data_IF_010782045325
#
_entry.id   IF_010782045325
#
_cell.length_a   1.000
_cell.length_b   1.000
_cell.length_c   1.000
_cell.angle_alpha   90.00
_cell.angle_beta   90.00
_cell.angle_gamma   90.00
#
_symmetry.space_group_name_H-M   'P 1'
#
loop_
_entity.id
_entity.type
_entity.pdbx_description
1 polymer ?
#
# COMPACT_ATOMS: atom_id res chain seq x y z
N UNK A 1 11.05 -44.32 2.78
CA UNK A 1 11.61 -42.83 4.01
C UNK A 1 10.42 -41.85 4.23
N UNK A 2 10.13 -41.60 4.93
CA UNK A 2 8.97 -40.57 5.00
C UNK A 2 9.70 -39.23 5.33
N UNK A 3 10.24 -37.83 4.56
CA UNK A 3 10.58 -36.45 4.79
C UNK A 3 9.54 -35.40 5.26
N UNK A 4 9.59 -34.76 6.18
CA UNK A 4 8.97 -33.72 6.41
C UNK A 4 9.97 -32.91 5.75
N UNK A 5 9.21 -31.85 4.57
CA UNK A 5 9.36 -30.54 4.28
C UNK A 5 8.77 -29.51 4.33
N UNK A 6 9.85 -28.26 5.49
CA UNK A 6 8.76 -27.16 6.13
C UNK A 6 8.84 -25.92 4.94
N UNK A 7 7.71 -25.88 4.26
CA UNK A 7 7.52 -24.75 3.03
C UNK A 7 7.62 -23.39 3.96
N UNK A 8 8.34 -22.47 4.01
CA UNK A 8 8.20 -21.27 4.54
C UNK A 8 7.79 -20.27 3.36
N UNK A 9 6.80 -19.56 3.36
CA UNK A 9 6.36 -18.58 2.22
C UNK A 9 6.99 -17.17 2.47
N UNK A 10 7.97 -16.77 1.68
CA UNK A 10 8.51 -15.71 2.39
C UNK A 10 7.71 -14.92 1.75
N UNK A 11 6.94 -14.44 0.59
CA UNK A 11 6.02 -13.00 0.03
C UNK A 11 4.78 -13.10 0.49
N UNK A 12 4.91 -11.92 1.59
CA UNK A 12 3.35 -11.51 1.50
C UNK A 12 2.29 -10.96 0.84
N UNK A 13 2.59 -10.04 0.23
CA UNK A 13 2.50 -9.34 -1.12
C UNK A 13 3.19 -8.49 -2.06
N UNK A 14 2.90 -8.42 -3.00
CA UNK A 14 3.98 -7.49 -4.31
C UNK A 14 3.63 -6.23 -4.03
N UNK A 15 2.41 -5.66 -3.77
CA UNK A 15 1.85 -4.53 -3.16
C UNK A 15 1.92 -4.03 -1.98
N UNK A 16 2.73 -2.94 -1.58
CA UNK A 16 2.18 -2.63 -0.15
C UNK A 16 1.60 -1.35 -0.48
N UNK A 17 0.32 -0.84 0.45
CA UNK A 17 -0.48 0.11 0.56
C UNK A 17 0.19 1.00 1.64
N UNK A 18 0.62 1.97 1.71
CA UNK A 18 1.40 2.89 3.09
C UNK A 18 0.21 4.17 2.75
N UNK A 19 -0.28 4.80 3.92
CA UNK A 19 -1.01 6.10 3.89
C UNK A 19 -1.15 6.26 5.52
N UNK A 20 -1.85 7.90 5.76
CA UNK A 20 -2.54 7.80 7.11
C UNK A 20 -3.30 7.30 7.57
N UNK A 21 -4.05 7.09 8.68
CA UNK A 21 -5.39 6.55 9.19
C UNK A 21 -6.23 7.07 8.50
N UNK A 22 -7.27 6.53 8.08
CA UNK A 22 -8.18 7.17 7.33
C UNK A 22 -8.30 7.69 5.91
N UNK A 23 -6.58 7.82 5.49
CA UNK A 23 -6.75 7.26 3.99
C UNK A 23 -7.04 6.55 3.13
N UNK A 24 -8.41 5.87 3.46
CA UNK A 24 -8.99 4.86 2.67
C UNK A 24 -7.94 3.34 2.14
N UNK A 25 -7.25 3.25 3.09
CA UNK A 25 -6.33 1.86 2.30
C UNK A 25 -7.17 0.38 2.80
N UNK A 26 -8.13 0.28 3.43
CA UNK A 26 -9.08 -0.59 3.56
C UNK A 26 -10.03 -0.53 2.97
N UNK A 27 -10.38 0.30 2.34
CA UNK A 27 -11.03 0.73 1.27
C UNK A 27 -11.30 0.68 -0.18
N UNK A 28 -9.80 1.03 -0.74
CA UNK A 28 -9.17 0.66 -0.94
C UNK A 28 -8.90 -0.09 -2.07
N UNK A 29 -8.20 -1.50 -0.94
CA UNK A 29 -7.67 -2.74 -0.80
C UNK A 29 -9.20 -3.76 -1.14
N UNK A 30 -10.58 -3.38 -0.40
CA UNK A 30 -11.82 -3.73 -1.19
C UNK A 30 -12.16 -3.15 -2.25
N UNK A 31 -12.05 -2.30 -2.75
CA UNK A 31 -12.23 -1.83 -4.42
C UNK A 31 -11.98 -2.91 -5.51
N UNK A 32 -10.27 -3.00 -4.88
CA UNK A 32 -9.75 -3.37 -5.73
C UNK A 32 -9.62 -5.33 -5.91
N UNK A 33 -10.34 -5.58 -4.75
CA UNK A 33 -10.31 -7.50 -4.34
C UNK A 33 -11.92 -7.54 -5.33
N UNK A 34 -11.78 -8.64 -5.84
CA UNK A 34 -13.51 -9.14 -6.48
C UNK A 34 -13.48 -10.32 -5.05
N UNK A 35 -12.50 -10.87 -3.75
CA UNK A 35 -13.26 -11.54 -3.02
C UNK A 35 -12.93 -10.80 -1.55
N UNK A 36 -13.77 -11.16 -0.54
CA UNK A 36 -13.05 -10.35 0.94
C UNK A 36 -11.97 -10.10 1.09
N UNK A 37 -11.12 -9.02 1.49
CA UNK A 37 -10.10 -9.06 1.92
C UNK A 37 -9.66 -10.15 2.80
N UNK A 38 -8.66 -10.74 3.19
CA UNK A 38 -8.28 -11.75 4.35
C UNK A 38 -7.66 -11.19 5.16
N UNK A 39 -7.75 -11.47 6.21
CA UNK A 39 -7.46 -11.06 7.55
C UNK A 39 -5.90 -12.53 7.89
N UNK A 40 -4.44 -11.54 7.64
CA UNK A 40 -3.48 -12.63 7.50
C UNK A 40 -2.80 -13.09 8.70
N UNK A 41 -3.42 -14.27 9.70
CA UNK A 41 -2.80 -14.41 10.68
C UNK A 41 -1.44 -14.96 10.81
N UNK A 42 -0.24 -13.88 10.92
CA UNK A 42 1.24 -14.30 11.13
C UNK A 42 1.67 -14.59 12.59
N UNK A 43 2.15 -15.68 13.07
CA UNK A 43 2.66 -15.81 14.30
C UNK A 43 3.27 -15.25 15.00
N UNK A 44 4.03 -14.04 14.20
CA UNK A 44 4.72 -13.41 15.14
C UNK A 44 4.86 -11.80 14.79
N UNK A 45 3.58 -11.42 14.38
CA UNK A 45 3.11 -9.81 14.77
C UNK A 45 1.55 -9.70 15.59
N UNK A 46 2.10 -8.63 16.61
CA UNK A 46 0.65 -8.35 17.12
C UNK A 46 -0.45 -7.34 15.60
N UNK A 47 0.32 -7.42 14.50
CA UNK A 47 -0.57 -6.33 13.30
C UNK A 47 -0.66 -7.47 12.52
N UNK A 48 -2.02 -7.87 12.11
CA UNK A 48 -2.58 -8.65 11.23
C UNK A 48 -2.90 -7.67 9.95
N UNK A 49 -2.15 -7.67 8.87
CA UNK A 49 -2.05 -7.23 7.38
C UNK A 49 -3.41 -7.75 6.88
N UNK A 50 -4.26 -6.60 6.40
CA UNK A 50 -5.05 -7.12 5.58
C UNK A 50 -4.82 -7.43 3.99
N UNK A 51 -4.92 -8.62 3.32
CA UNK A 51 -4.21 -9.29 2.05
C UNK A 51 -5.77 -9.27 1.33
N UNK A 52 -5.52 -8.69 -0.16
CA UNK A 52 -6.03 -9.15 -1.23
C UNK A 52 -5.48 -9.17 -2.11
N UNK A 53 -6.21 -10.11 -3.34
CA UNK A 53 -5.87 -10.73 -4.63
C UNK A 53 -6.49 -10.01 -6.08
N UNK A 54 -5.13 -9.02 -6.64
CA UNK A 54 -6.13 -8.08 -7.60
C UNK A 54 -5.94 -9.04 -9.03
N UNK A 55 -6.59 -9.52 -9.71
CA UNK A 55 -6.76 -10.32 -11.09
C UNK A 55 -6.56 -8.86 -11.92
N UNK A 56 -5.65 -9.02 -12.55
CA UNK A 56 -5.66 -8.04 -14.06
C UNK A 56 -5.48 -8.49 -15.70
N UNK A 57 -5.44 -10.05 -15.22
CA UNK A 57 -6.09 -10.89 -16.79
C UNK A 57 -5.98 -12.17 -16.12
N UNK A 58 -6.69 -13.13 -17.37
CA UNK A 58 -7.40 -14.10 -17.13
C UNK A 58 -6.03 -15.06 -16.27
N UNK A 59 -4.96 -14.98 -16.36
CA UNK A 59 -4.05 -15.91 -15.43
C UNK A 59 -2.80 -15.28 -14.68
N UNK A 60 -3.30 -13.91 -14.86
CA UNK A 60 -2.74 -12.94 -14.13
C UNK A 60 -3.25 -12.39 -13.15
N UNK A 61 -2.30 -12.44 -11.99
CA UNK A 61 -2.66 -11.35 -10.29
C UNK A 61 -1.28 -11.29 -9.52
N UNK A 62 -1.60 -10.31 -8.85
CA UNK A 62 -0.89 -9.46 -8.01
C UNK A 62 -1.52 -9.79 -6.15
N UNK A 63 -0.84 -10.01 -5.64
CA UNK A 63 -0.95 -9.97 -4.12
C UNK A 63 -0.80 -8.27 -3.69
N UNK A 64 -2.02 -7.80 -2.85
CA UNK A 64 -1.67 -6.23 -2.12
C UNK A 64 -2.08 -6.45 -0.79
N UNK A 65 -1.31 -5.49 0.07
CA UNK A 65 -1.17 -5.59 1.54
C UNK A 65 -1.57 -4.51 1.86
N UNK A 66 -2.75 -4.04 2.65
CA UNK A 66 -2.50 -2.43 3.48
C UNK A 66 -1.90 -3.26 4.94
N UNK A 67 -0.98 -2.09 5.17
CA UNK A 67 0.41 -2.09 5.98
C UNK A 67 -0.36 -1.44 7.18
N UNK A 68 -0.72 -1.80 8.41
CA UNK A 68 -1.57 -1.02 9.67
C UNK A 68 -0.34 -0.62 10.42
N UNK A 69 -0.16 0.46 10.98
CA UNK A 69 0.55 1.26 11.45
C UNK A 69 1.88 1.30 11.48
N UNK A 70 2.06 1.80 10.07
CA UNK A 70 3.63 2.80 9.83
C UNK A 70 3.39 3.64 10.42
N UNK A 71 2.38 4.49 10.62
CA UNK A 71 2.12 6.06 10.97
C UNK A 71 2.46 6.24 12.78
N UNK A 72 1.38 5.43 13.33
CA UNK A 72 1.21 5.73 14.29
C UNK A 72 2.44 5.00 15.68
N UNK A 73 3.22 5.83 15.63
CA UNK A 73 4.38 5.63 16.42
C UNK A 73 5.63 4.41 16.43
N UNK A 74 5.61 4.40 15.37
CA UNK A 74 6.50 3.30 14.91
C UNK A 74 8.21 3.76 15.20
N UNK A 75 8.25 5.27 15.23
CA UNK A 75 9.56 5.87 16.10
C UNK A 75 9.52 5.94 17.19
N UNK A 76 8.78 5.38 18.08
CA UNK A 76 8.71 5.36 19.87
C UNK A 76 8.85 4.32 20.50
N UNK A 77 9.13 3.07 19.43
CA UNK A 77 9.68 1.92 20.53
C UNK A 77 8.72 1.19 20.69
N UNK A 78 7.52 1.31 20.66
CA UNK A 78 6.32 -0.03 20.64
C UNK A 78 6.07 -0.60 19.41
N UNK A 79 6.97 -1.30 19.16
CA UNK A 79 6.86 -2.92 18.52
C UNK A 79 5.87 -2.71 17.83
N UNK A 80 6.08 -2.46 16.03
CA UNK A 80 5.49 -2.70 15.19
C UNK A 80 6.84 -4.06 14.62
N UNK A 81 6.47 -5.02 15.18
CA UNK A 81 7.59 -6.19 15.28
C UNK A 81 8.59 -6.04 14.30
N UNK A 82 9.97 -6.21 14.17
CA UNK A 82 10.94 -6.20 13.18
C UNK A 82 10.80 -7.08 12.33
N UNK A 83 10.21 -8.51 12.77
CA UNK A 83 9.82 -9.14 11.80
C UNK A 83 8.75 -8.69 10.45
N UNK A 84 7.77 -8.41 11.27
CA UNK A 84 6.51 -8.08 9.91
C UNK A 84 6.99 -6.66 9.15
N UNK A 85 7.88 -5.96 9.59
CA UNK A 85 8.62 -4.86 8.70
C UNK A 85 9.63 -5.71 7.19
N UNK A 86 10.15 -7.02 7.86
CA UNK A 86 11.03 -8.17 7.05
C UNK A 86 9.90 -8.50 5.60
N UNK A 87 8.61 -8.28 5.90
CA UNK A 87 7.78 -8.67 4.83
C UNK A 87 7.57 -7.52 4.40
N UNK A 88 7.49 -6.75 4.82
CA UNK A 88 7.74 -5.26 3.72
C UNK A 88 8.57 -5.14 2.66
N UNK A 89 9.87 -5.64 3.07
CA UNK A 89 10.80 -5.28 2.34
C UNK A 89 11.15 -6.31 1.06
N UNK A 90 10.28 -7.07 0.96
CA UNK A 90 9.92 -7.92 -0.17
C UNK A 90 8.85 -7.30 -1.28
N UNK A 91 8.01 -6.61 -1.03
CA UNK A 91 7.38 -5.67 -1.62
C UNK A 91 7.88 -5.02 -2.98
N UNK A 92 7.37 -5.70 -3.95
CA UNK A 92 7.49 -4.86 -5.16
C UNK A 92 7.32 -3.47 -5.34
N UNK A 93 6.69 -2.84 -4.81
CA UNK A 93 6.31 -1.49 -5.42
C UNK A 93 5.26 -0.95 -4.05
N UNK A 94 5.76 0.45 -3.66
CA UNK A 94 4.99 0.90 -2.61
C UNK A 94 3.84 2.06 -3.24
N UNK A 95 2.72 1.75 -2.44
CA UNK A 95 1.64 1.84 -3.26
C UNK A 95 1.40 3.04 -2.13
N UNK A 96 1.40 4.74 -1.94
CA UNK A 96 1.01 5.69 -1.41
C UNK A 96 -0.25 6.05 -1.37
N UNK A 97 -0.76 6.18 -0.48
CA UNK A 97 -2.57 6.68 -0.15
C UNK A 97 -2.51 8.05 0.21
N UNK A 98 -2.92 9.39 -0.42
CA UNK A 98 -2.86 10.52 0.84
C UNK A 98 -4.86 10.83 0.02
N UNK A 99 -4.96 11.49 1.12
CA UNK A 99 -6.70 11.91 1.45
C UNK A 99 -6.51 13.26 0.27
N UNK A 100 -7.45 13.08 0.04
CA UNK A 100 -7.94 14.48 -1.11
C UNK A 100 -8.26 15.74 -0.49
N UNK A 101 -8.43 15.62 0.78
CA UNK A 101 -8.50 16.65 1.96
C UNK A 101 -7.39 16.97 2.74
N UNK A 102 -6.11 16.37 1.96
CA UNK A 102 -4.57 16.87 2.59
C UNK A 102 -4.29 17.90 1.98
N UNK A 103 -4.20 18.89 2.79
CA UNK A 103 -3.94 20.70 2.27
C UNK A 103 -2.35 21.15 1.70
N UNK A 104 -1.70 20.20 2.28
CA UNK A 104 -0.29 19.71 2.25
C UNK A 104 0.94 18.31 1.72
N UNK A 105 -0.03 17.88 0.44
CA UNK A 105 0.33 15.77 0.26
C UNK A 105 1.38 15.88 -0.07
N UNK A 106 2.23 16.80 -0.42
CA UNK A 106 4.14 16.99 -0.98
C UNK A 106 4.51 16.78 0.98
N UNK A 107 4.36 17.78 1.40
CA UNK A 107 4.51 16.88 3.26
C UNK A 107 4.66 16.20 3.79
N UNK A 108 2.67 15.38 3.78
CA UNK A 108 2.68 14.34 3.73
C UNK A 108 3.42 13.10 3.51
N UNK A 109 3.71 13.34 2.14
CA UNK A 109 3.87 12.03 1.09
C UNK A 109 5.61 12.31 1.71
N UNK A 110 6.48 12.99 1.94
CA UNK A 110 7.89 13.16 2.95
C UNK A 110 7.77 12.91 3.86
N UNK A 111 6.63 13.10 4.99
CA UNK A 111 7.02 12.30 6.19
C UNK A 111 6.64 11.10 5.86
N UNK A 112 5.67 10.36 5.30
CA UNK A 112 5.36 9.03 4.76
C UNK A 112 6.67 8.16 4.53
N UNK A 113 7.88 8.70 3.51
CA UNK A 113 8.99 8.17 2.91
C UNK A 113 9.62 8.89 4.31
N UNK A 114 10.07 9.74 4.96
CA UNK A 114 11.24 9.74 5.90
C UNK A 114 10.65 8.41 7.23
N UNK A 115 9.30 8.36 7.77
CA UNK A 115 8.90 7.01 8.24
C UNK A 115 9.44 5.79 7.59
N UNK A 116 9.44 5.87 6.56
CA UNK A 116 9.58 4.18 6.17
C UNK A 116 11.16 4.01 6.17
N UNK A 117 11.94 5.15 5.98
CA UNK A 117 13.30 5.47 5.15
C UNK A 117 13.95 4.73 7.29
N UNK A 118 13.34 5.74 8.02
CA UNK A 118 13.61 5.41 9.53
C UNK A 118 13.51 4.03 9.95
N UNK A 119 13.07 2.90 8.64
CA UNK A 119 12.91 1.69 9.18
C UNK A 119 13.62 0.81 8.24
N UNK A 120 14.27 0.78 7.04
CA UNK A 120 14.71 0.53 6.22
C UNK A 120 15.15 1.92 5.25
N UNK A 121 16.13 1.83 4.80
CA UNK A 121 16.54 2.34 3.75
C UNK A 121 16.10 1.70 2.27
N UNK A 122 16.12 0.81 2.52
CA UNK A 122 16.29 0.25 0.74
C UNK A 122 14.72 0.21 0.46
N UNK A 123 13.85 0.72 1.22
CA UNK A 123 12.20 0.78 0.79
C UNK A 123 12.47 1.97 0.18
N UNK A 124 13.30 3.00 0.40
CA UNK A 124 12.98 4.17 -0.94
C UNK A 124 13.53 3.82 -2.05
N UNK A 125 14.51 2.59 -2.38
CA UNK A 125 14.78 2.48 -3.21
C UNK A 125 13.43 1.74 -4.29
N UNK A 126 12.79 0.91 -3.86
CA UNK A 126 11.76 0.56 -4.51
C UNK A 126 10.68 1.81 -5.56
N UNK A 127 10.30 1.29 -6.39
CA UNK A 127 8.99 1.77 -7.32
C UNK A 127 7.96 2.81 -6.17
N UNK A 128 7.80 3.37 -6.23
CA UNK A 128 6.49 4.27 -5.90
C UNK A 128 5.67 4.64 -6.80
N UNK A 129 4.34 4.59 -5.94
CA UNK A 129 3.41 5.30 -6.66
C UNK A 129 2.45 6.35 -5.82
N UNK A 130 2.01 7.55 -6.14
CA UNK A 130 1.66 8.25 -5.25
C UNK A 130 0.07 8.26 -5.57
N UNK A 131 -0.90 8.19 -5.14
CA UNK A 131 -2.38 8.07 -5.70
C UNK A 131 -3.32 9.23 -4.04
N UNK A 132 -3.85 10.04 -4.86
CA UNK A 132 -4.91 10.81 -4.15
C UNK A 132 -6.01 9.76 -4.10
N UNK A 133 -6.91 10.24 -2.87
CA UNK A 133 -7.89 8.84 -3.01
C UNK A 133 -9.14 9.82 -2.21
N UNK A 134 -10.26 9.36 -2.27
CA UNK A 134 -11.58 10.21 -2.25
C UNK A 134 -12.18 10.72 -2.92
N UNK A 135 -11.45 10.80 -4.19
CA UNK A 135 -11.58 11.81 -5.63
C UNK A 135 -13.39 11.77 -6.07
N UNK A 136 -14.35 11.41 -5.15
CA UNK A 136 -15.58 11.62 -5.30
C UNK A 136 -16.39 12.44 -4.01
N UNK A 137 -15.26 13.28 -3.78
CA UNK A 137 -15.62 14.19 -1.87
C UNK A 137 -15.85 15.32 -2.63
N UNK A 138 -14.33 15.95 -3.17
CA UNK A 138 -14.25 16.92 -2.84
C UNK A 138 -14.02 17.46 -4.92
N UNK A 139 -14.58 18.56 -4.58
CA UNK A 139 -14.93 19.33 -5.77
C UNK A 139 -14.08 20.43 -6.12
N UNK A 140 -13.20 20.93 -5.29
CA UNK A 140 -12.33 21.95 -5.44
C UNK A 140 -10.50 21.80 -4.67
N UNK A 141 -9.91 20.84 -6.08
CA UNK A 141 -8.50 20.52 -5.77
C UNK A 141 -8.08 21.23 -6.61
N UNK A 142 -6.56 21.97 -6.05
CA UNK A 142 -5.25 22.29 -6.46
C UNK A 142 -4.73 20.99 -7.42
N UNK A 143 -5.03 20.93 -8.29
CA UNK A 143 -4.41 19.74 -9.14
C UNK A 143 -3.11 19.88 -9.37
N UNK A 144 -2.35 21.65 -9.65
CA UNK A 144 -1.10 21.65 -9.93
C UNK A 144 -0.04 21.16 -8.48
N UNK A 145 -0.36 21.46 -7.05
CA UNK A 145 0.14 20.51 -5.77
C UNK A 145 0.25 19.64 -6.01
N UNK A 146 -0.69 18.42 -6.63
CA UNK A 146 -0.31 16.86 -6.90
C UNK A 146 0.66 16.98 -7.89
N UNK A 147 0.48 17.50 -8.87
CA UNK A 147 1.25 16.91 -10.25
C UNK A 147 2.62 17.68 -10.07
N UNK A 148 2.99 18.56 -8.81
CA UNK A 148 4.31 18.86 -8.58
C UNK A 148 4.88 17.76 -8.20
N UNK A 149 4.60 16.69 -7.31
CA UNK A 149 4.81 15.67 -6.76
C UNK A 149 5.15 14.56 -7.96
N UNK A 150 6.72 14.14 -7.99
CA UNK A 150 6.99 13.53 -9.26
C UNK A 150 6.10 12.04 -9.20
N UNK A 151 6.16 11.30 -8.13
CA UNK A 151 5.64 9.88 -7.86
C UNK A 151 3.72 9.95 -7.72
N UNK A 152 3.28 11.37 -8.19
CA UNK A 152 1.86 11.34 -8.19
C UNK A 152 1.63 10.78 -9.82
N UNK A 153 0.33 9.97 -9.46
CA UNK A 153 0.32 9.50 -10.53
C UNK A 153 -1.26 9.45 -11.03
N UNK A 154 -2.00 10.13 -10.34
CA UNK A 154 -3.76 10.46 -10.01
C UNK A 154 -4.44 10.19 -9.18
N UNK A 155 -5.65 10.28 -9.19
CA UNK A 155 -6.78 10.52 -8.21
C UNK A 155 -7.45 8.68 -8.43
N UNK A 156 -8.21 8.63 -7.15
CA UNK A 156 -8.92 7.23 -7.49
C UNK A 156 -9.77 7.64 -6.16
N UNK A 157 -11.20 7.35 -6.58
CA UNK A 157 -12.46 6.90 -5.62
C UNK A 157 -13.10 5.28 -5.45
N UNK A 158 -12.42 4.45 -4.12
CA UNK A 158 -12.68 3.22 -3.90
C UNK A 158 -14.88 3.31 -4.03
N UNK A 159 -15.29 4.51 -3.53
CA UNK A 159 -16.71 4.46 -3.53
C UNK A 159 -17.20 3.99 -5.40
N UNK A 160 -17.01 5.23 -5.82
CA UNK A 160 -17.48 5.02 -7.47
C UNK A 160 -16.64 4.11 -8.72
N UNK A 161 -15.79 3.77 -7.58
CA UNK A 161 -14.29 2.77 -8.91
C UNK A 161 -13.78 3.88 -9.81
N UNK A 162 -13.50 5.12 -9.31
CA UNK A 162 -13.51 5.95 -10.38
C UNK A 162 -11.86 5.76 -10.21
N UNK A 163 -11.11 5.58 -11.53
CA UNK A 163 -9.79 5.45 -11.44
C UNK A 163 -8.63 4.16 -11.16
N UNK A 164 -9.93 3.31 -10.15
CA UNK A 164 -9.35 1.99 -10.37
C UNK A 164 -8.66 0.91 -11.46
N UNK A 165 -9.14 1.08 -12.03
CA UNK A 165 -8.79 0.18 -13.15
C UNK A 165 -7.63 0.51 -13.87
N UNK A 166 -7.65 2.19 -13.72
CA UNK A 166 -6.41 2.69 -14.72
C UNK A 166 -5.29 2.33 -13.74
N UNK A 167 -5.07 2.15 -12.20
CA UNK A 167 -4.49 2.10 -11.42
C UNK A 167 -3.84 0.62 -11.20
N UNK A 168 -4.71 -0.61 -11.58
CA UNK A 168 -4.51 -1.79 -11.45
C UNK A 168 -3.44 -2.01 -13.06
N UNK A 169 -3.65 -1.54 -13.85
CA UNK A 169 -3.25 -1.41 -15.18
C UNK A 169 -1.81 -0.82 -15.26
N UNK A 170 -1.70 -0.16 -14.07
CA UNK A 170 -0.27 1.08 -13.85
C UNK A 170 0.62 -0.16 -13.25
N UNK A 171 -0.07 -0.47 -12.40
CA UNK A 171 0.62 -1.31 -11.21
C UNK A 171 1.16 -2.89 -11.99
N UNK A 172 0.19 -3.16 -12.94
CA UNK A 172 0.50 -4.59 -14.05
C UNK A 172 1.75 -4.49 -14.40
N UNK A 173 1.85 -2.97 -15.48
CA UNK A 173 3.29 -2.84 -16.18
C UNK A 173 4.70 -2.88 -14.96
N UNK A 174 4.04 -2.59 -14.30
CA UNK A 174 5.67 -2.15 -13.32
C UNK A 174 5.98 -3.43 -12.62
N UNK A 175 5.40 -4.69 -12.47
CA UNK A 175 5.67 -5.77 -11.84
C UNK A 175 5.66 -6.73 -12.89
N UNK A 176 5.52 -6.73 -14.35
CA UNK A 176 6.11 -7.54 -15.63
C UNK A 176 7.11 -7.20 -15.97
#
# INVERSE_FOLDING_TARGET
EEFWIWLQLKVIADIGIVGLPNAGKSSLLAALTRAKPKIADYPFTTLHPNLGIVKYDDFKSFVIADIPGIIEGASKGKGLGHQFLKHIERNKVLLFLIDSFDEKPNKTFNSLKKELSSYNKDLLLKPKILIRSKADVSSQINEEIWKSIPEYYGSISSVTHFGINNLILKISKILT
#
